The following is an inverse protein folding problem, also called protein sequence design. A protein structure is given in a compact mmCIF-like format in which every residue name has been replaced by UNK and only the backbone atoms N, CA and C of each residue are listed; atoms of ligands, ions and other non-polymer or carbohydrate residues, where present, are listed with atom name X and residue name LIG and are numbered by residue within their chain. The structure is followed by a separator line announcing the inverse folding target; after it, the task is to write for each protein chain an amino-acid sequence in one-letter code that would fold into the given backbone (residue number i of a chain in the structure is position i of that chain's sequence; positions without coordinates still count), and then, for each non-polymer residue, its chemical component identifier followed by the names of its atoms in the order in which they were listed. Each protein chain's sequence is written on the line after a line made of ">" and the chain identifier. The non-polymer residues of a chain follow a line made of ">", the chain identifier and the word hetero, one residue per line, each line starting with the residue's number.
data_IF_981311286614
#
_entry.id   IF_981311286614
#
_cell.length_a   1.000
_cell.length_b   1.000
_cell.length_c   1.000
_cell.angle_alpha   90.00
_cell.angle_beta   90.00
_cell.angle_gamma   90.00
#
_symmetry.space_group_name_H-M   'P 1'
#
loop_
_entity.id
_entity.type
_entity.pdbx_description
1 polymer ?
#
# COMPACT_ATOMS: atom_id res chain seq x y z
N UNK A 1 -11.97 -57.12 -2.16
CA UNK A 1 -12.94 -55.92 -1.73
C UNK A 1 -13.16 -54.72 -1.10
N UNK A 2 -12.10 -54.68 0.18
CA UNK A 2 -11.74 -53.67 0.71
C UNK A 2 -10.32 -52.45 0.77
N UNK A 3 -9.90 -52.97 -0.28
CA UNK A 3 -8.51 -52.01 -0.90
C UNK A 3 -8.92 -51.46 -2.21
N UNK A 4 -10.09 -51.80 -2.75
CA UNK A 4 -10.98 -50.77 -3.71
C UNK A 4 -11.25 -49.70 -3.39
N UNK A 5 -12.43 -50.11 -2.47
CA UNK A 5 -13.10 -49.19 -1.58
C UNK A 5 -12.14 -47.91 -0.76
N UNK A 6 -11.40 -48.47 -0.05
CA UNK A 6 -10.36 -47.83 0.05
C UNK A 6 -9.77 -46.64 -0.79
N UNK A 7 -9.36 -47.12 -1.61
CA UNK A 7 -8.75 -46.43 -2.47
C UNK A 7 -9.92 -45.18 -3.68
N UNK A 8 -11.24 -45.58 -3.59
CA UNK A 8 -11.84 -44.88 -4.37
C UNK A 8 -12.38 -43.43 -3.47
N UNK A 9 -12.84 -44.35 -2.10
CA UNK A 9 -12.87 -43.03 -0.67
C UNK A 9 -11.53 -41.69 -0.54
N UNK A 10 -10.74 -42.55 -0.77
CA UNK A 10 -9.19 -41.59 -0.95
C UNK A 10 -8.96 -40.56 -2.31
N UNK A 11 -9.58 -41.13 -3.27
CA UNK A 11 -9.77 -40.11 -4.37
C UNK A 11 -10.35 -39.53 -4.82
N UNK A 12 -11.79 -39.81 -4.15
CA UNK A 12 -13.35 -38.87 -3.86
C UNK A 12 -12.76 -37.77 -2.79
N UNK A 13 -12.39 -38.03 -1.88
CA UNK A 13 -11.86 -36.73 -0.42
C UNK A 13 -10.48 -35.80 -1.60
N UNK A 14 -9.74 -36.31 -2.03
CA UNK A 14 -8.60 -35.75 -3.11
C UNK A 14 -9.41 -34.46 -4.08
N UNK A 15 -10.52 -35.11 -4.82
CA UNK A 15 -11.72 -34.05 -5.56
C UNK A 15 -12.09 -32.95 -5.03
N UNK A 16 -13.22 -33.53 -3.69
CA UNK A 16 -13.60 -32.72 -2.85
C UNK A 16 -12.77 -31.53 -2.16
N UNK A 17 -11.39 -31.39 -2.21
CA UNK A 17 -10.54 -30.87 -1.80
C UNK A 17 -10.20 -29.64 -2.77
N UNK A 18 -9.79 -30.29 -3.90
CA UNK A 18 -10.09 -29.75 -5.27
C UNK A 18 -11.10 -28.68 -5.39
N UNK A 19 -12.39 -29.17 -5.27
CA UNK A 19 -13.58 -28.36 -5.82
C UNK A 19 -13.74 -27.16 -4.46
N UNK A 20 -13.12 -27.51 -3.30
CA UNK A 20 -13.73 -26.74 -2.10
C UNK A 20 -12.42 -25.48 -2.74
N UNK A 21 -11.33 -25.39 -3.01
CA UNK A 21 -10.50 -24.62 -3.43
C UNK A 21 -10.33 -23.92 -4.68
N UNK A 22 -11.20 -24.31 -5.78
CA UNK A 22 -12.25 -23.60 -6.56
C UNK A 22 -13.21 -23.17 -5.89
N UNK A 23 -14.39 -23.36 -4.94
CA UNK A 23 -15.52 -22.76 -4.56
C UNK A 23 -14.79 -21.50 -4.20
N UNK A 24 -13.68 -21.87 -3.27
CA UNK A 24 -14.00 -20.64 -2.33
C UNK A 24 -12.64 -19.81 -3.33
N UNK A 25 -11.87 -19.90 -4.36
CA UNK A 25 -11.62 -18.94 -5.16
C UNK A 25 -12.49 -17.93 -6.15
N UNK A 26 -13.47 -19.25 -6.29
CA UNK A 26 -14.93 -18.31 -7.35
C UNK A 26 -15.63 -17.60 -5.91
N UNK A 27 -15.92 -17.38 -4.69
CA UNK A 27 -17.15 -17.30 -4.01
C UNK A 27 -18.19 -16.81 -4.65
N UNK A 28 -18.81 -18.25 -5.50
CA UNK A 28 -20.02 -18.62 -5.85
C UNK A 28 -20.68 -18.89 -5.67
N UNK A 29 -22.50 -18.66 -5.40
CA UNK A 29 -23.17 -19.28 -4.22
C UNK A 29 -23.48 -20.56 -5.21
N UNK A 30 -23.52 -21.09 -6.40
CA UNK A 30 -23.66 -22.34 -7.08
C UNK A 30 -22.13 -23.02 -6.81
N UNK A 31 -21.48 -22.71 -7.19
CA UNK A 31 -20.06 -23.57 -6.66
C UNK A 31 -19.99 -24.30 -5.65
N UNK A 32 -20.16 -23.37 -4.74
CA UNK A 32 -20.23 -23.47 -3.19
C UNK A 32 -21.28 -24.60 -2.86
N UNK A 33 -22.50 -24.42 -3.66
CA UNK A 33 -23.47 -25.67 -3.18
C UNK A 33 -23.43 -26.56 -4.16
N UNK A 34 -22.80 -26.69 -5.16
CA UNK A 34 -22.13 -28.01 -5.55
C UNK A 34 -21.12 -28.49 -4.91
N UNK A 35 -20.38 -28.14 -4.52
CA UNK A 35 -19.42 -28.57 -3.59
C UNK A 35 -20.01 -29.16 -2.08
N UNK A 36 -20.71 -28.57 -1.50
CA UNK A 36 -21.80 -28.82 -0.42
C UNK A 36 -22.52 -30.12 -0.91
N UNK A 37 -23.11 -30.33 -1.77
CA UNK A 37 -23.99 -31.49 -2.27
C UNK A 37 -22.86 -32.60 -2.68
N UNK A 38 -21.76 -32.52 -2.65
CA UNK A 38 -20.96 -33.27 -3.47
C UNK A 38 -19.90 -34.17 -2.21
N UNK A 39 -19.75 -33.34 -0.95
CA UNK A 39 -19.76 -33.43 -0.12
C UNK A 39 -20.60 -34.31 1.17
N UNK A 40 -21.50 -34.23 0.89
CA UNK A 40 -23.06 -34.93 1.67
C UNK A 40 -22.64 -36.03 0.24
N UNK A 41 -22.43 -36.16 -0.53
CA UNK A 41 -22.38 -37.57 -1.39
C UNK A 41 -21.45 -38.55 -1.10
N UNK A 42 -20.13 -37.48 -0.56
CA UNK A 42 -19.38 -38.79 -0.05
C UNK A 42 -19.48 -39.08 1.60
N UNK A 43 -19.72 -37.87 2.10
CA UNK A 43 -20.25 -38.80 3.46
C UNK A 43 -21.33 -39.44 3.33
N UNK A 44 -22.01 -39.76 2.30
CA UNK A 44 -23.25 -40.62 2.48
C UNK A 44 -22.74 -42.12 2.71
N UNK A 45 -21.72 -41.99 1.22
CA UNK A 45 -20.54 -43.62 0.98
C UNK A 45 -19.65 -43.43 2.22
N UNK A 46 -19.51 -42.67 2.66
CA UNK A 46 -18.45 -43.32 4.20
C UNK A 46 -19.17 -43.90 5.57
N UNK A 47 -20.14 -43.33 5.35
CA UNK A 47 -21.23 -43.94 6.88
C UNK A 47 -21.91 -45.24 6.36
N UNK A 48 -22.38 -45.54 4.76
CA UNK A 48 -22.61 -46.45 4.54
C UNK A 48 -21.76 -47.44 3.74
N UNK A 49 -21.41 -48.60 4.60
CA UNK A 49 -20.21 -49.83 3.79
C UNK A 49 -21.26 -50.32 2.72
N UNK A 50 -22.54 -50.85 2.97
CA UNK A 50 -23.34 -51.60 1.97
C UNK A 50 -23.46 -50.80 0.50
N UNK A 51 -23.14 -49.63 0.30
CA UNK A 51 -23.24 -49.17 -0.71
C UNK A 51 -21.85 -49.61 -1.83
N UNK A 52 -21.99 -49.63 -3.39
CA UNK A 52 -21.45 -50.46 -3.68
C UNK A 52 -20.53 -48.43 -4.48
N UNK A 53 -19.24 -48.43 -3.98
CA UNK A 53 -18.21 -47.43 -4.35
C UNK A 53 -18.25 -47.54 -5.32
N UNK A 54 -17.96 -48.27 -6.35
CA UNK A 54 -17.74 -48.18 -7.85
C UNK A 54 -18.75 -46.82 -8.26
N UNK A 55 -20.32 -46.61 -7.99
CA UNK A 55 -21.06 -45.54 -7.99
C UNK A 55 -20.50 -44.29 -8.14
N UNK A 56 -20.15 -44.25 -6.71
CA UNK A 56 -19.11 -43.41 -6.20
C UNK A 56 -18.52 -42.55 -7.34
N UNK A 57 -17.54 -43.39 -7.64
CA UNK A 57 -16.36 -43.34 -8.58
C UNK A 57 -17.12 -42.97 -10.13
N UNK A 58 -18.06 -43.63 -10.43
CA UNK A 58 -18.94 -43.57 -11.98
C UNK A 58 -19.61 -41.48 -11.27
N UNK A 59 -20.09 -41.39 -10.42
CA UNK A 59 -20.49 -39.93 -10.25
C UNK A 59 -19.58 -38.95 -10.36
N UNK A 60 -18.59 -39.19 -9.72
CA UNK A 60 -17.26 -38.39 -9.74
C UNK A 60 -16.56 -37.96 -11.36
N UNK A 61 -16.68 -39.11 -12.41
CA UNK A 61 -16.11 -39.29 -13.56
C UNK A 61 -16.91 -38.58 -14.33
N UNK A 62 -18.22 -38.61 -14.02
CA UNK A 62 -19.34 -38.10 -15.23
C UNK A 62 -19.36 -36.99 -14.96
N UNK A 63 -19.53 -36.33 -13.36
CA UNK A 63 -19.72 -34.83 -13.06
C UNK A 63 -18.54 -33.97 -11.83
N UNK A 64 -18.29 -34.68 -11.23
CA UNK A 64 -16.93 -34.00 -10.74
C UNK A 64 -15.50 -33.67 -10.99
N UNK A 65 -15.48 -34.63 -12.31
CA UNK A 65 -14.12 -34.16 -12.67
C UNK A 65 -14.01 -33.50 -13.94
N UNK A 66 -15.32 -33.41 -14.51
CA UNK A 66 -15.18 -32.43 -15.63
C UNK A 66 -15.47 -31.23 -15.23
N UNK A 67 -16.40 -31.03 -14.26
CA UNK A 67 -16.60 -29.54 -13.51
C UNK A 67 -15.32 -29.20 -13.06
N UNK A 68 -14.61 -29.59 -12.39
CA UNK A 68 -12.90 -29.14 -11.71
C UNK A 68 -12.35 -28.85 -12.97
N UNK A 69 -12.42 -29.84 -14.31
CA UNK A 69 -11.41 -29.47 -15.17
C UNK A 69 -11.92 -27.53 -15.60
N UNK A 70 -13.18 -27.47 -15.71
CA UNK A 70 -14.11 -26.12 -16.07
C UNK A 70 -13.46 -25.18 -15.57
N UNK A 71 -13.86 -25.21 -14.15
CA UNK A 71 -13.45 -24.03 -13.53
C UNK A 71 -11.68 -23.90 -12.93
N UNK A 72 -10.90 -24.55 -13.50
CA UNK A 72 -9.79 -24.69 -13.33
C UNK A 72 -9.41 -23.82 -14.55
N UNK A 73 -9.41 -24.10 -15.95
CA UNK A 73 -9.35 -23.38 -16.95
C UNK A 73 -10.01 -22.00 -16.61
N UNK A 74 -11.31 -21.87 -16.28
CA UNK A 74 -11.61 -20.51 -16.01
C UNK A 74 -11.02 -19.81 -14.53
N UNK A 75 -10.44 -20.20 -14.01
CA UNK A 75 -9.10 -19.98 -13.20
C UNK A 75 -8.14 -19.27 -13.74
N UNK A 76 -7.71 -20.00 -14.24
CA UNK A 76 -6.57 -19.64 -14.88
C UNK A 76 -6.73 -18.50 -16.05
N UNK A 77 -7.43 -18.55 -16.59
CA UNK A 77 -7.51 -17.30 -17.81
C UNK A 77 -8.02 -16.14 -16.73
N UNK A 78 -8.76 -16.17 -15.61
CA UNK A 78 -8.86 -15.03 -14.69
C UNK A 78 -7.48 -14.62 -14.35
N UNK A 79 -7.04 -15.50 -13.95
CA UNK A 79 -5.19 -15.71 -12.81
C UNK A 79 -4.32 -14.80 -13.92
N UNK A 80 -4.46 -15.00 -15.03
CA UNK A 80 -3.65 -14.27 -16.28
C UNK A 80 -4.37 -13.26 -16.31
N UNK A 81 -5.44 -12.78 -17.01
CA UNK A 81 -6.29 -11.14 -16.96
C UNK A 81 -5.73 -10.27 -15.93
N UNK A 82 -5.58 -10.64 -14.57
CA UNK A 82 -5.07 -10.11 -13.59
C UNK A 82 -3.65 -10.04 -13.32
N UNK A 83 -2.88 -10.66 -13.98
CA UNK A 83 -1.62 -10.96 -13.59
C UNK A 83 -0.94 -8.92 -14.09
N UNK A 84 -1.19 -8.77 -14.59
CA UNK A 84 -1.06 -6.82 -14.89
C UNK A 84 -1.21 -6.38 -13.86
N UNK A 85 -2.27 -6.44 -13.40
CA UNK A 85 -2.85 -5.61 -11.79
C UNK A 85 -2.35 -6.47 -10.61
N UNK A 86 -1.88 -7.40 -10.54
CA UNK A 86 -1.44 -8.15 -9.55
C UNK A 86 0.28 -7.38 -9.14
N UNK A 87 0.97 -7.42 -10.34
CA UNK A 87 2.39 -6.91 -10.88
C UNK A 87 2.43 -5.09 -10.15
N UNK A 88 0.89 -4.91 -11.20
CA UNK A 88 1.32 -3.64 -10.48
C UNK A 88 1.34 -3.12 -9.17
N UNK A 89 0.25 -3.42 -7.76
CA UNK A 89 0.18 -3.59 -6.41
C UNK A 89 1.40 -4.26 -5.91
N UNK A 90 2.55 -5.44 -6.79
CA UNK A 90 3.27 -5.31 -5.99
C UNK A 90 4.39 -4.57 -6.21
N UNK A 91 4.46 -4.17 -7.46
CA UNK A 91 5.62 -2.46 -7.89
C UNK A 91 5.09 -1.55 -6.99
N UNK A 92 3.82 -1.15 -6.38
CA UNK A 92 3.35 -0.38 -5.49
C UNK A 92 4.18 -0.52 -4.34
N UNK A 93 3.72 -1.50 -3.42
CA UNK A 93 4.43 -2.35 -2.33
C UNK A 93 5.83 -2.01 -2.21
N UNK A 94 6.43 -2.42 -3.00
CA UNK A 94 7.98 -2.16 -2.95
C UNK A 94 8.40 -0.59 -3.27
N UNK A 95 7.70 0.58 -3.86
CA UNK A 95 7.94 1.34 -3.61
C UNK A 95 7.82 1.85 -2.31
N UNK A 96 6.41 1.40 -1.58
CA UNK A 96 5.93 1.78 -0.37
C UNK A 96 7.15 1.59 0.89
N UNK A 97 7.55 0.00 0.80
CA UNK A 97 8.28 0.13 1.88
C UNK A 97 9.88 0.87 1.56
N UNK A 98 10.24 1.12 0.37
CA UNK A 98 11.28 1.73 -0.03
C UNK A 98 11.23 3.01 0.48
N UNK A 99 9.96 3.77 0.40
CA UNK A 99 9.72 5.26 1.44
C UNK A 99 9.80 4.88 3.03
N UNK A 100 9.03 4.18 3.42
CA UNK A 100 8.84 3.79 4.65
C UNK A 100 10.30 3.17 5.52
N UNK A 101 11.39 2.53 4.94
CA UNK A 101 12.93 2.45 5.22
C UNK A 101 12.90 3.35 6.14
N UNK A 102 12.98 4.55 4.66
CA UNK A 102 14.46 5.59 4.74
C UNK A 102 13.59 7.09 5.90
N UNK A 103 12.20 6.92 6.50
CA UNK A 103 11.51 7.95 6.51
C UNK A 103 11.72 8.16 8.25
N UNK A 104 11.69 7.48 8.75
CA UNK A 104 11.51 7.66 10.24
C UNK A 104 11.89 8.17 11.64
N UNK A 105 13.07 7.38 11.74
CA UNK A 105 13.61 7.62 13.03
C UNK A 105 15.19 8.56 13.03
N UNK A 106 15.97 9.08 11.84
CA UNK A 106 16.90 9.64 11.60
C UNK A 106 16.15 10.94 11.57
N UNK A 107 15.12 11.39 10.92
CA UNK A 107 14.73 12.86 10.47
C UNK A 107 14.33 13.70 11.92
N UNK A 108 13.73 13.24 12.84
CA UNK A 108 13.54 13.37 14.27
C UNK A 108 14.51 13.76 14.99
N UNK A 109 15.57 12.64 15.62
CA UNK A 109 16.50 12.91 15.96
C UNK A 109 17.73 14.01 15.49
N UNK A 110 18.15 14.60 13.87
CA UNK A 110 18.62 14.93 13.42
C UNK A 110 18.43 16.36 13.54
N UNK A 111 17.19 16.94 13.69
CA UNK A 111 16.24 17.85 13.99
C UNK A 111 16.28 18.33 15.39
N UNK A 112 16.15 17.76 16.61
CA UNK A 112 16.63 18.08 17.53
C UNK A 112 18.42 18.57 17.63
N UNK A 113 19.28 17.52 17.35
CA UNK A 113 20.72 17.79 17.18
C UNK A 113 20.77 19.23 16.26
N UNK A 114 20.00 19.79 15.22
CA UNK A 114 20.15 20.76 14.44
C UNK A 114 20.22 21.69 15.26
N UNK A 115 18.77 22.19 16.05
CA UNK A 115 18.88 23.31 16.82
C UNK A 115 20.29 23.23 17.73
N UNK A 116 20.82 22.22 17.91
CA UNK A 116 22.07 22.53 19.20
C UNK A 116 23.13 22.95 18.16
N UNK A 117 23.49 22.48 17.06
CA UNK A 117 24.18 22.82 15.91
C UNK A 117 24.21 24.55 15.62
N UNK A 118 22.91 24.74 15.30
CA UNK A 118 22.34 26.09 14.67
C UNK A 118 23.11 26.75 16.16
N UNK A 119 22.42 26.89 17.35
CA UNK A 119 22.90 27.63 18.24
C UNK A 119 24.19 27.76 18.28
N UNK A 120 25.18 26.16 18.24
CA UNK A 120 26.61 26.98 18.94
C UNK A 120 27.19 28.10 17.73
N UNK A 121 26.70 27.72 16.27
CA UNK A 121 26.98 28.58 15.21
C UNK A 121 26.65 29.83 15.17
N UNK A 122 25.74 30.21 15.74
CA UNK A 122 25.56 31.92 16.31
C UNK A 122 26.19 31.94 17.20
N UNK A 123 26.63 31.43 18.44
CA UNK A 123 27.40 31.87 19.33
C UNK A 123 29.20 32.22 19.14
N UNK A 124 29.41 31.01 18.09
CA UNK A 124 30.59 31.08 17.17
C UNK A 124 30.96 32.69 16.29
N UNK A 125 29.30 33.12 15.56
CA UNK A 125 29.35 33.97 14.74
C UNK A 125 29.41 35.30 15.08
N UNK A 126 28.98 35.00 16.49
CA UNK A 126 28.52 36.48 17.25
C UNK A 126 29.68 37.12 17.49
N UNK A 127 30.64 35.99 18.64
CA UNK A 127 32.56 36.33 19.02
C UNK A 127 33.11 36.53 17.38
N UNK A 128 33.38 35.91 16.75
CA UNK A 128 33.51 36.12 15.10
C UNK A 128 33.74 37.93 14.91
N UNK A 129 32.55 38.28 14.77
CA UNK A 129 31.49 39.35 14.65
C UNK A 129 32.40 40.59 15.65
N UNK A 130 32.62 40.26 17.01
CA UNK A 130 33.03 40.78 17.84
C UNK A 130 34.75 41.16 18.39
N UNK A 131 35.35 40.15 17.35
CA UNK A 131 37.27 40.06 17.41
C UNK A 131 37.31 40.11 16.10
N UNK A 132 36.61 40.64 14.96
CA UNK A 132 36.65 41.22 13.64
C UNK A 132 37.57 39.41 13.01
N UNK A 133 36.84 38.23 13.12
CA UNK A 133 37.69 36.94 12.45
C UNK A 133 36.63 36.74 12.29
N UNK A 134 37.15 35.77 11.13
CA UNK A 134 36.41 35.26 10.53
C UNK A 134 36.42 33.77 10.17
N UNK A 135 35.85 32.81 11.15
CA UNK A 135 36.44 31.35 11.55
C UNK A 135 35.10 30.35 11.33
N UNK A 136 33.50 30.82 11.77
CA UNK A 136 32.95 29.93 11.85
C UNK A 136 32.18 29.07 10.57
N UNK A 137 32.17 28.32 10.23
CA UNK A 137 32.14 26.87 9.30
C UNK A 137 30.60 26.59 9.09
N UNK A 138 29.74 27.15 7.65
CA UNK A 138 28.74 27.30 7.31
C UNK A 138 27.95 25.90 6.92
N UNK A 139 29.29 24.61 6.95
CA UNK A 139 28.85 23.00 6.33
C UNK A 139 28.16 22.40 7.43
N UNK A 140 28.24 22.84 8.63
CA UNK A 140 27.61 21.89 9.23
C UNK A 140 25.90 22.04 9.75
N UNK A 141 25.75 24.22 9.52
CA UNK A 141 24.38 24.12 9.36
C UNK A 141 23.79 23.71 7.79
N UNK A 142 24.49 23.92 6.96
CA UNK A 142 23.77 23.55 5.70
C UNK A 142 24.39 22.31 5.60
N UNK A 143 24.59 21.07 6.36
CA UNK A 143 24.08 19.99 6.27
C UNK A 143 22.94 19.47 5.94
N UNK A 144 22.00 20.17 7.18
CA UNK A 144 20.85 19.80 7.17
C UNK A 144 19.75 19.72 5.95
N UNK A 145 19.45 21.07 5.81
CA UNK A 145 18.91 21.45 4.63
C UNK A 145 19.45 20.87 3.44
N UNK A 146 20.48 19.97 3.10
CA UNK A 146 20.77 19.35 2.20
C UNK A 146 21.11 18.43 2.22
N UNK A 147 20.54 17.42 3.26
CA UNK A 147 20.01 16.07 3.55
C UNK A 147 18.50 16.06 3.62
N UNK A 148 17.84 17.10 4.40
CA UNK A 148 16.05 16.63 4.83
C UNK A 148 15.63 17.74 3.76
N UNK A 149 15.84 18.59 3.02
CA UNK A 149 14.92 19.88 2.75
C UNK A 149 14.50 19.78 1.42
N UNK A 150 14.96 19.01 0.20
CA UNK A 150 14.21 18.19 -0.73
C UNK A 150 12.82 17.12 -0.07
N UNK A 151 13.25 16.39 0.81
CA UNK A 151 12.25 15.70 1.38
C UNK A 151 10.93 15.96 2.79
N UNK A 152 11.63 17.10 3.24
CA UNK A 152 10.70 17.49 4.56
C UNK A 152 10.10 19.01 4.23
N UNK A 153 10.82 19.45 3.73
CA UNK A 153 10.81 21.12 3.43
C UNK A 153 9.21 21.17 2.80
N UNK A 154 8.55 22.17 3.12
CA UNK A 154 6.99 22.14 2.51
C UNK A 154 6.82 23.47 1.62
N UNK A 155 6.59 23.06 0.36
CA UNK A 155 6.47 23.03 -1.02
C UNK A 155 5.32 23.91 -1.29
N UNK A 156 4.56 24.49 -0.29
CA UNK A 156 3.19 25.10 -0.35
C UNK A 156 3.32 26.22 0.97
N UNK A 157 3.60 27.68 0.70
CA UNK A 157 3.46 28.54 1.76
C UNK A 157 3.39 29.91 1.15
N UNK A 158 3.04 30.88 1.46
CA UNK A 158 2.88 32.35 1.34
C UNK A 158 4.51 32.62 1.31
N UNK A 159 5.34 32.62 0.20
CA UNK A 159 6.45 33.36 -0.07
C UNK A 159 6.61 35.28 0.70
N UNK A 160 5.68 35.69 0.64
CA UNK A 160 5.75 37.04 0.61
C UNK A 160 5.35 37.38 2.11
N UNK A 161 5.14 36.07 3.08
CA UNK A 161 5.39 36.42 4.66
C UNK A 161 7.31 36.19 5.02
N UNK A 162 7.67 35.21 3.75
CA UNK A 162 9.21 34.73 4.57
C UNK A 162 10.10 35.46 4.14
N UNK A 163 9.92 36.41 2.97
CA UNK A 163 10.59 37.68 2.33
C UNK A 163 11.10 38.62 3.41
N UNK A 164 12.46 39.18 3.59
CA UNK A 164 12.67 40.28 4.44
C UNK A 164 12.01 41.25 3.89
N UNK A 165 11.81 42.35 4.43
CA UNK A 165 11.76 43.80 4.71
C UNK A 165 13.48 44.63 4.59
N UNK A 166 13.47 45.59 4.08
CA UNK A 166 14.95 46.25 4.31
C UNK A 166 15.21 46.54 5.51
N UNK A 167 16.26 45.78 5.79
CA UNK A 167 16.55 45.83 7.34
C UNK A 167 18.35 46.26 7.92
N UNK A 168 18.42 47.18 8.54
CA UNK A 168 19.74 47.57 9.23
C UNK A 168 20.65 45.77 9.63
N UNK A 169 22.17 45.71 8.94
CA UNK A 169 22.50 43.97 8.59
C UNK A 169 24.12 44.67 9.60
N UNK A 170 24.69 43.70 9.37
CA UNK A 170 26.23 43.15 9.93
C UNK A 170 26.33 41.94 8.86
N UNK A 171 27.52 42.37 8.14
CA UNK A 171 27.77 41.78 7.11
C UNK A 171 28.85 40.78 7.55
N UNK A 172 28.48 39.15 7.51
CA UNK A 172 29.57 38.34 7.62
C UNK A 172 30.29 37.42 6.41
N UNK A 173 31.26 37.68 5.58
CA UNK A 173 31.41 37.10 4.74
C UNK A 173 30.41 37.80 3.77
N UNK A 174 29.60 36.16 2.85
CA UNK A 174 29.03 36.96 2.40
C UNK A 174 27.36 36.35 2.59
N UNK A 175 27.17 36.55 4.12
CA UNK A 175 25.63 36.22 5.05
C UNK A 175 25.43 37.82 5.31
N UNK A 176 24.44 38.26 5.58
CA UNK A 176 23.60 39.63 5.65
C UNK A 176 22.90 39.07 7.10
N UNK A 177 23.47 39.97 8.32
CA UNK A 177 22.75 39.28 9.20
C UNK A 177 21.95 40.43 9.78
N UNK A 178 20.60 40.27 10.30
CA UNK A 178 19.93 41.52 11.48
C UNK A 178 20.54 42.00 12.26
N UNK A 179 20.98 43.50 12.58
CA UNK A 179 21.26 43.69 14.13
C UNK A 179 20.77 43.82 14.85
N UNK A 180 18.90 44.08 15.08
CA UNK A 180 18.10 43.58 15.78
C UNK A 180 17.81 42.43 16.49
N UNK A 181 18.09 41.53 15.42
CA UNK A 181 18.17 39.74 15.74
C UNK A 181 19.18 39.42 16.45
N UNK A 182 20.56 39.82 15.94
CA UNK A 182 21.24 39.42 17.12
C UNK A 182 21.87 39.73 18.57
N UNK A 183 20.93 41.14 18.95
CA UNK A 183 20.95 41.68 20.07
C UNK A 183 19.81 40.51 20.44
N UNK A 184 18.84 40.00 20.11
CA UNK A 184 17.57 39.04 20.69
C UNK A 184 18.49 38.05 20.86
N UNK A 185 19.14 37.53 20.27
CA UNK A 185 20.07 35.89 20.59
C UNK A 185 20.72 36.13 21.34
N UNK A 186 21.29 37.08 21.68
CA UNK A 186 22.75 37.29 22.37
C UNK A 186 21.92 37.13 23.69
N UNK A 187 20.75 38.47 24.36
CA UNK A 187 20.27 38.01 25.37
C UNK A 187 19.92 36.94 25.93
N UNK A 188 19.17 35.94 24.87
CA UNK A 188 18.92 34.36 24.96
C UNK A 188 20.01 33.22 24.95
N UNK A 189 21.49 34.13 24.97
CA UNK A 189 22.31 32.71 24.93
C UNK A 189 22.47 32.41 23.73
N UNK A 190 21.96 32.79 22.71
CA UNK A 190 21.77 32.09 21.28
C UNK A 190 21.20 30.70 21.31
N UNK A 191 20.69 30.81 22.32
CA UNK A 191 19.63 29.48 22.37
C UNK A 191 18.72 29.12 21.56
N UNK A 192 18.15 28.46 20.44
CA UNK A 192 16.81 28.63 19.16
C UNK A 192 16.69 27.13 18.88
N UNK A 193 15.29 26.90 18.52
CA UNK A 193 14.79 25.99 18.23
C UNK A 193 14.26 25.88 16.51
N UNK A 194 15.25 24.62 15.97
CA UNK A 194 14.41 24.97 14.44
C UNK A 194 12.68 24.55 14.60
N UNK A 195 11.95 24.85 13.55
CA UNK A 195 10.31 25.01 13.84
C UNK A 195 10.10 24.10 12.44
N UNK A 196 10.52 25.18 11.26
CA UNK A 196 9.96 24.33 9.91
C UNK A 196 10.77 24.71 9.13
N UNK A 197 11.17 24.06 7.94
CA UNK A 197 11.78 24.44 6.84
C UNK A 197 10.53 24.46 5.15
N UNK A 198 10.72 24.96 4.48
CA UNK A 198 9.87 25.77 3.41
C UNK A 198 11.09 25.34 2.08
N UNK A 199 10.37 25.24 0.72
CA UNK A 199 11.20 25.02 -0.45
C UNK A 199 10.15 25.22 -1.69
N UNK A 200 9.98 26.62 -1.69
CA UNK A 200 9.23 27.41 -2.70
C UNK A 200 9.77 27.69 -3.78
N UNK A 201 8.87 27.51 -4.93
CA UNK A 201 10.28 27.12 -6.40
C UNK A 201 11.75 26.45 -6.07
N UNK A 202 12.18 27.59 -6.14
CA UNK A 202 13.95 27.53 -6.17
C UNK A 202 14.22 28.10 -5.08
N UNK A 203 13.78 28.29 -4.14
CA UNK A 203 14.17 29.43 -2.63
C UNK A 203 13.80 28.45 -1.18
N UNK A 204 14.99 28.02 -0.36
CA UNK A 204 14.67 27.39 0.70
C UNK A 204 15.01 28.62 1.50
N UNK A 205 13.87 28.33 2.84
CA UNK A 205 13.84 28.97 3.94
C UNK A 205 13.76 28.04 5.13
N UNK A 206 14.34 28.66 6.25
CA UNK A 206 14.46 27.91 7.60
C UNK A 206 14.01 28.64 8.55
N UNK A 207 12.94 28.39 9.56
CA UNK A 207 12.03 28.96 10.23
C UNK A 207 12.34 28.59 11.79
N UNK A 208 12.93 29.61 12.66
CA UNK A 208 13.90 29.02 14.17
C UNK A 208 13.16 30.10 15.11
N UNK A 209 12.86 29.44 16.29
CA UNK A 209 12.12 30.02 17.63
C UNK A 209 13.57 30.10 18.25
N UNK A 210 13.67 31.60 18.83
CA UNK A 210 14.24 31.89 19.92
C UNK A 210 13.51 31.21 21.32
N UNK A 211 14.74 31.05 21.98
CA UNK A 211 13.88 29.92 23.29
C UNK A 211 13.85 31.31 24.73
N UNK A 212 12.81 30.81 25.00
CA UNK A 212 12.41 31.98 26.16
C UNK A 212 11.56 33.01 25.22
N UNK A 213 11.50 33.41 24.13
CA UNK A 213 10.63 34.41 23.65
C UNK A 213 10.01 33.88 22.84
N UNK A 214 8.75 34.74 22.03
CA UNK A 214 7.62 34.38 21.26
C UNK A 214 8.36 34.66 19.40
N UNK A 215 9.38 35.74 19.56
CA UNK A 215 10.37 36.14 18.51
C UNK A 215 10.63 34.79 17.55
N UNK A 216 10.63 34.79 16.62
CA UNK A 216 11.06 34.20 15.31
C UNK A 216 11.83 34.81 14.54
N UNK A 217 12.66 33.84 13.66
CA UNK A 217 13.85 34.40 12.73
C UNK A 217 13.75 33.13 11.74
N UNK A 218 14.11 33.73 10.99
CA UNK A 218 13.99 32.99 9.11
C UNK A 218 15.83 33.26 8.44
N UNK A 219 15.81 31.70 8.39
CA UNK A 219 17.43 31.92 7.66
C UNK A 219 17.05 31.20 5.92
N UNK A 220 17.45 32.54 5.54
CA UNK A 220 16.71 32.45 3.98
C UNK A 220 18.57 31.53 3.38
N UNK A 221 18.39 30.46 2.81
CA UNK A 221 19.55 29.66 2.76
C UNK A 221 20.02 30.51 1.21
N UNK A 222 19.11 30.45 0.09
CA UNK A 222 19.71 31.30 -0.91
C UNK A 222 20.30 32.51 -0.76
N UNK A 223 19.78 33.50 -0.55
CA UNK A 223 19.56 34.90 0.04
C UNK A 223 21.48 34.89 0.93
N UNK A 224 21.47 33.82 1.84
CA UNK A 224 22.26 34.06 2.35
C UNK A 224 22.07 34.99 3.95
N UNK A 225 21.07 35.25 4.31
CA UNK A 225 20.52 35.91 5.11
C UNK A 225 19.91 35.32 6.49
N UNK A 226 19.74 35.94 7.59
CA UNK A 226 19.38 35.89 9.09
C UNK A 226 18.73 37.36 9.23
N UNK A 227 17.25 36.72 9.31
CA UNK A 227 16.43 38.27 10.19
C UNK A 227 15.55 37.57 10.44
N UNK A 228 15.21 38.36 11.82
CA UNK A 228 13.53 38.50 12.30
C UNK A 228 12.62 38.33 11.51
N UNK A 229 11.49 37.10 11.91
CA UNK A 229 10.26 37.14 11.26
C UNK A 229 9.13 38.52 11.18
N UNK A 230 8.94 39.16 10.65
CA UNK A 230 8.06 40.19 10.92
C UNK A 230 6.75 40.15 10.14
N UNK A 231 6.28 38.79 9.73
CA UNK A 231 5.03 38.30 8.86
C UNK A 231 3.81 37.65 10.08
N UNK A 232 3.11 37.32 9.23
CA UNK A 232 1.82 36.86 10.07
C UNK A 232 1.71 35.23 9.93
N UNK A 233 2.07 34.75 11.46
CA UNK A 233 2.27 33.20 11.71
C UNK A 233 1.02 32.55 11.42
N UNK A 234 -0.28 33.25 11.83
CA UNK A 234 -1.19 32.62 11.28
C UNK A 234 -1.67 32.33 9.89
N UNK A 235 -0.80 33.07 9.11
CA UNK A 235 -1.27 32.70 7.81
C UNK A 235 -0.23 31.51 7.44
N UNK A 236 0.91 30.92 8.02
CA UNK A 236 2.32 30.04 7.67
C UNK A 236 1.19 28.71 8.66
N UNK A 237 1.84 27.75 7.77
CA UNK A 237 1.63 26.23 8.43
C UNK A 237 3.03 26.13 8.78
N UNK A 238 3.15 26.30 10.36
CA UNK A 238 4.26 25.59 11.36
C UNK A 238 4.33 24.61 11.98
N UNK A 239 3.18 23.93 11.60
CA UNK A 239 3.07 22.29 12.18
C UNK A 239 4.59 21.93 11.81
N UNK A 240 4.75 20.62 12.47
CA UNK A 240 6.43 20.03 12.00
C UNK A 240 6.11 19.68 11.36
N UNK A 241 7.47 19.63 10.37
CA UNK A 241 8.02 19.10 8.76
C UNK A 241 7.22 17.96 8.69
N UNK A 242 6.35 17.34 8.03
CA UNK A 242 5.95 15.66 7.37
C UNK A 242 7.13 15.97 6.21
N UNK A 243 7.48 14.45 5.96
CA UNK A 243 8.16 14.03 4.66
C UNK A 243 7.01 14.20 3.49
N UNK A 244 7.37 14.77 2.53
CA UNK A 244 6.20 14.59 1.07
C UNK A 244 5.86 13.55 0.26
N UNK A 245 6.82 12.54 0.90
CA UNK A 245 6.07 11.03 0.25
C UNK A 245 5.41 10.09 1.29
N UNK A 246 4.83 10.94 2.36
CA UNK A 246 3.95 10.24 3.15
C UNK A 246 2.79 10.59 2.30
N UNK A 247 2.09 11.83 1.65
CA UNK A 247 1.19 11.55 0.65
C UNK A 247 0.85 10.64 -0.23
N UNK A 248 2.46 10.52 -1.24
CA UNK A 248 2.60 9.45 -2.38
C UNK A 248 2.53 7.60 -1.50
N UNK A 249 3.09 7.90 -0.53
CA UNK A 249 2.93 6.31 0.26
C UNK A 249 1.16 6.02 0.25
N UNK A 250 0.37 7.21 0.78
CA UNK A 250 -1.50 7.11 1.43
C UNK A 250 -1.56 6.71 -0.17
N UNK A 251 -1.47 7.81 -1.74
CA UNK A 251 -2.05 7.52 -2.28
C UNK A 251 -1.74 5.96 -3.13
N UNK A 252 -0.35 5.22 -2.82
CA UNK A 252 -0.28 4.72 -3.24
C UNK A 252 -0.86 3.41 -2.43
N UNK A 253 -1.37 3.12 -1.25
CA UNK A 253 -2.21 2.42 -0.56
C UNK A 253 -3.63 2.77 -1.01
N UNK A 254 -4.11 3.66 -1.58
CA UNK A 254 -5.55 3.98 -1.74
C UNK A 254 -5.66 3.22 -2.42
N UNK A 255 -4.68 3.33 -3.80
CA UNK A 255 -4.70 3.11 -5.37
C UNK A 255 -4.84 1.10 -5.06
N UNK A 256 -3.62 0.63 -4.25
CA UNK A 256 -3.62 -0.73 -4.19
C UNK A 256 -5.19 -1.46 -3.62
N UNK A 257 -5.66 -0.74 -2.52
CA UNK A 257 -6.99 -0.92 -2.18
C UNK A 257 -7.96 -0.81 -3.09
N UNK A 258 -8.05 -0.41 -4.08
CA UNK A 258 -9.01 -0.02 -5.40
C UNK A 258 -8.59 -1.05 -6.03
N UNK A 259 -7.54 -1.54 -6.41
CA UNK A 259 -6.96 -2.59 -7.32
C UNK A 259 -7.26 -4.05 -6.86
N UNK A 260 -7.15 -4.53 -5.25
CA UNK A 260 -7.83 -5.31 -4.81
C UNK A 260 -9.00 -5.53 -4.66
N UNK A 261 -9.67 -4.73 -4.43
CA UNK A 261 -11.27 -4.96 -4.83
C UNK A 261 -11.70 -5.06 -6.30
N UNK A 262 -11.11 -4.59 -7.42
CA UNK A 262 -11.63 -4.88 -9.05
C UNK A 262 -10.52 -6.58 -9.06
N UNK A 263 -9.72 -6.65 -8.38
CA UNK A 263 -9.29 -7.87 -8.59
C UNK A 263 -10.16 -9.51 -7.88
N UNK A 264 -10.83 -8.46 -6.75
CA UNK A 264 -12.15 -9.43 -5.77
C UNK A 264 -13.20 -9.30 -6.65
N UNK A 265 -13.53 -8.68 -7.49
CA UNK A 265 -14.82 -8.36 -8.41
C UNK A 265 -14.78 -9.16 -9.85
N UNK A 266 -13.46 -8.79 -10.52
CA UNK A 266 -13.39 -10.24 -11.02
C UNK A 266 -13.54 -11.41 -11.17
N UNK A 267 -12.62 -11.80 -9.90
CA UNK A 267 -12.66 -13.09 -9.28
C UNK A 267 -14.20 -13.78 -9.36
N UNK A 268 -15.67 -13.00 -8.42
CA UNK A 268 -16.72 -13.45 -8.44
C UNK A 268 -17.66 -13.42 -9.81
N UNK A 269 -16.68 -12.46 -10.53
CA UNK A 269 -17.68 -12.17 -12.15
C UNK A 269 -17.98 -13.58 -12.78
N UNK A 270 -18.78 -14.49 -12.77
CA UNK A 270 -18.70 -15.72 -13.48
C UNK A 270 -19.62 -15.43 -15.05
N UNK A 271 -18.98 -15.82 -16.26
CA UNK A 271 -19.16 -15.55 -17.15
C UNK A 271 -21.05 -16.02 -17.32
N UNK A 272 -21.89 -15.24 -18.28
CA UNK A 272 -23.09 -15.76 -17.98
C UNK A 272 -23.71 -17.11 -18.03
N UNK A 273 -23.35 -17.35 -19.28
CA UNK A 273 -23.10 -19.17 -20.08
C UNK A 273 -22.36 -19.84 -19.18
N UNK A 274 -21.61 -19.98 -17.83
CA UNK A 274 -20.96 -20.64 -17.41
C UNK A 274 -22.01 -20.83 -15.79
N UNK A 275 -22.54 -19.92 -15.87
CA UNK A 275 -23.58 -19.71 -15.01
C UNK A 275 -24.70 -20.55 -14.97
N UNK A 276 -25.33 -20.25 -16.19
CA UNK A 276 -26.65 -21.19 -16.30
C UNK A 276 -25.83 -22.23 -16.71
N UNK A 277 -25.15 -22.73 -17.14
CA UNK A 277 -24.43 -24.57 -17.22
C UNK A 277 -24.63 -24.80 -15.49
N UNK A 278 -23.62 -24.31 -14.16
CA UNK A 278 -23.89 -24.67 -13.38
C UNK A 278 -25.32 -24.66 -12.34
N UNK A 279 -26.27 -23.84 -13.05
CA UNK A 279 -27.40 -23.64 -12.44
C UNK A 279 -28.22 -25.06 -12.38
N UNK A 280 -28.14 -25.72 -14.20
CA UNK A 280 -28.60 -26.60 -14.75
C UNK A 280 -28.29 -27.71 -14.21
N UNK A 281 -26.77 -27.78 -14.05
CA UNK A 281 -25.67 -29.04 -12.95
C UNK A 281 -26.45 -28.54 -11.70
N UNK A 282 -26.75 -27.72 -11.10
CA UNK A 282 -26.85 -28.42 -9.41
C UNK A 282 -28.29 -28.32 -9.97
N UNK A 283 -29.43 -28.16 -10.66
CA UNK A 283 -30.71 -28.62 -10.62
C UNK A 283 -30.53 -29.97 -10.88
N UNK A 284 -29.68 -30.69 -12.19
CA UNK A 284 -29.40 -31.84 -12.27
C UNK A 284 -29.13 -32.99 -11.21
N UNK A 285 -27.71 -32.32 -9.75
CA UNK A 285 -27.66 -33.02 -8.64
C UNK A 285 -29.22 -32.63 -7.66
N UNK A 286 -29.94 -31.35 -7.77
CA UNK A 286 -31.16 -31.53 -7.13
C UNK A 286 -32.15 -32.60 -7.74
N UNK A 287 -32.54 -33.68 -8.52
CA UNK A 287 -33.24 -34.14 -9.34
C UNK A 287 -32.79 -35.57 -9.42
N UNK A 288 -31.70 -35.46 -8.72
CA UNK A 288 -31.13 -36.70 -8.19
C UNK A 288 -31.81 -37.26 -6.93
N UNK A 289 -32.91 -37.85 -7.02
CA UNK A 289 -33.11 -39.24 -5.56
C UNK A 289 -32.05 -39.59 -5.80
N UNK A 290 -31.15 -39.08 -5.16
CA UNK A 290 -29.91 -39.95 -4.60
C UNK A 290 -29.99 -41.53 -4.79
N UNK A 291 -30.90 -41.72 -4.06
CA UNK A 291 -31.48 -43.36 -3.68
C UNK A 291 -31.91 -44.15 -5.10
N UNK A 292 -32.84 -43.74 -5.73
CA UNK A 292 -33.77 -44.05 -6.50
C UNK A 292 -33.25 -44.46 -8.10
N UNK A 293 -32.30 -43.77 -8.21
CA UNK A 293 -31.56 -43.40 -10.11
C UNK A 293 -30.10 -43.70 -9.88
N UNK A 294 -29.62 -44.11 -8.85
CA UNK A 294 -27.82 -44.64 -8.86
C UNK A 294 -28.37 -45.66 -9.22
N UNK A 295 -29.25 -46.86 -9.48
CA UNK A 295 -29.64 -47.81 -10.12
C UNK A 295 -30.11 -47.13 -11.78
N UNK A 296 -30.55 -46.54 -12.30
CA UNK A 296 -31.18 -46.95 -13.80
C UNK A 296 -29.70 -45.33 -14.58
N UNK A 297 -28.87 -45.27 -14.21
CA UNK A 297 -27.34 -44.67 -14.66
C UNK A 297 -27.14 -45.03 -16.16
N UNK A 298 -27.83 -45.02 -16.84
CA UNK A 298 -27.17 -45.30 -18.32
C UNK A 298 -28.15 -43.83 -19.47
N UNK A 299 -27.41 -43.07 -19.96
CA UNK A 299 -27.81 -42.15 -21.22
C UNK A 299 -26.91 -40.86 -20.90
N UNK A 300 -26.93 -39.85 -19.77
CA UNK A 300 -26.78 -38.64 -20.05
C UNK A 300 -25.42 -37.99 -20.20
N UNK A 301 -24.41 -38.84 -20.38
CA UNK A 301 -22.88 -38.28 -20.53
C UNK A 301 -22.80 -37.74 -22.43
N UNK A 302 -23.75 -37.20 -22.66
CA UNK A 302 -23.50 -36.68 -23.89
C UNK A 302 -23.48 -34.89 -24.07
N UNK A 303 -24.21 -34.51 -22.58
CA UNK A 303 -24.61 -33.13 -22.56
C UNK A 303 -22.93 -31.89 -22.28
N UNK A 304 -22.17 -32.68 -21.45
CA UNK A 304 -21.15 -32.12 -20.53
C UNK A 304 -19.45 -31.87 -22.08
N UNK A 305 -19.61 -33.14 -22.33
CA UNK A 305 -18.59 -32.98 -24.14
C UNK A 305 -18.95 -32.05 -25.02
N UNK A 306 -20.29 -32.10 -25.44
CA UNK A 306 -20.69 -31.12 -26.17
C UNK A 306 -20.49 -29.80 -25.87
N UNK A 307 -20.41 -29.37 -24.58
CA UNK A 307 -20.30 -28.45 -23.53
C UNK A 307 -18.84 -27.74 -24.23
N UNK A 308 -18.06 -28.75 -23.47
CA UNK A 308 -16.49 -28.58 -23.63
C UNK A 308 -16.31 -28.07 -24.86
N UNK A 309 -16.56 -28.77 -26.13
CA UNK A 309 -16.20 -28.25 -27.58
C UNK A 309 -16.97 -26.92 -28.21
N UNK A 310 -18.17 -26.74 -27.26
CA UNK A 310 -18.70 -25.28 -28.01
C UNK A 310 -18.10 -24.22 -27.41
N UNK A 311 -17.29 -24.13 -25.88
CA UNK A 311 -16.53 -23.21 -25.43
C UNK A 311 -14.95 -23.58 -25.71
N UNK A 312 -14.49 -24.03 -27.01
CA UNK A 312 -12.76 -24.70 -27.30
C UNK A 312 -12.74 -24.01 -28.66
N UNK A 313 -13.76 -24.10 -29.26
CA UNK A 313 -14.14 -23.27 -30.61
C UNK A 313 -14.46 -21.89 -31.13
N UNK A 314 -14.82 -20.98 -29.67
CA UNK A 314 -15.01 -19.45 -29.77
C UNK A 314 -13.84 -18.94 -29.49
N UNK A 315 -12.55 -19.30 -29.40
CA UNK A 315 -11.40 -18.25 -29.67
C UNK A 315 -10.84 -18.25 -30.42
#
# INVERSE_FOLDING_TARGET
>A
MGDDAATIMSQSKRRLTKLKLLANFFEHIDIISIYIKTDIIHNLFQENTALDYNKLELFHLQYTDSLIELLTKIKRQKENDMLAVINEIDVNNKYIEGFEERRVDSFQTDRKMYSGIFSQHLKMLYKDLTEDIFTADWNNVLYFHKKYGQEFYRTQADEEQLKPKPFPAYQYKDYTIERKLLGRLNIQSFKVRFVCGYLIGTYEYELFKIFQSDDHFIFGIDDKKLYLFDGDLEKLDVSENQSNQSSIINQLKTKNEMLENTINERKRTIPAEVGNVLKDYLKNLENIDIMSKIFDFDEETNILRAMLNLNLNNN
#
